data_IF_309825388610
#
_entry.id   IF_309825388610
#
_cell.length_a   1.000
_cell.length_b   1.000
_cell.length_c   1.000
_cell.angle_alpha   90.00
_cell.angle_beta   90.00
_cell.angle_gamma   90.00
#
_symmetry.space_group_name_H-M   'P 1'
#
loop_
_entity.id
_entity.type
_entity.pdbx_description
1 polymer ?
#
# COMPACT_ATOMS: atom_id res chain seq x y z
N UNK A 1 16.68 -42.50 2.65
CA UNK A 1 15.75 -42.43 1.29
C UNK A 1 14.86 -41.99 1.59
N UNK A 2 14.52 -40.47 1.52
CA UNK A 2 13.43 -39.67 -0.15
C UNK A 2 14.20 -38.54 0.39
N UNK A 3 14.55 -37.71 -0.76
CA UNK A 3 15.14 -36.16 -0.96
C UNK A 3 14.65 -35.21 -0.85
N UNK A 4 15.36 -34.29 -0.25
CA UNK A 4 15.44 -32.40 -0.01
C UNK A 4 14.91 -32.47 -2.17
N UNK A 5 14.33 -31.17 -2.11
CA UNK A 5 14.51 -30.06 -2.96
C UNK A 5 13.09 -29.23 -2.75
N UNK A 6 13.71 -27.85 -3.83
CA UNK A 6 14.56 -26.66 -3.00
C UNK A 6 13.44 -25.03 -2.93
N UNK A 7 14.10 -24.26 -2.50
CA UNK A 7 14.09 -22.77 -2.65
C UNK A 7 13.31 -21.99 -3.84
N UNK A 8 12.47 -20.92 -3.63
CA UNK A 8 12.22 -20.04 -4.22
C UNK A 8 11.60 -19.83 -5.45
N UNK A 9 10.54 -19.01 -5.79
CA UNK A 9 10.34 -17.73 -6.29
C UNK A 9 8.88 -16.65 -6.32
N UNK A 10 9.04 -15.71 -6.89
CA UNK A 10 8.40 -14.50 -6.75
C UNK A 10 7.53 -14.14 -8.04
N UNK A 11 5.98 -14.40 -8.59
CA UNK A 11 5.89 -13.11 -9.40
C UNK A 11 4.16 -13.34 -9.63
N UNK A 12 3.58 -11.50 -9.42
CA UNK A 12 3.12 -10.31 -9.57
C UNK A 12 1.72 -11.42 -10.66
N UNK A 13 0.66 -10.81 -10.67
CA UNK A 13 -0.57 -10.59 -11.23
C UNK A 13 -0.73 -9.38 -11.41
N UNK A 14 -0.11 -8.21 -12.75
CA UNK A 14 -1.00 -7.95 -13.19
C UNK A 14 -2.23 -6.41 -13.57
N UNK A 15 -1.56 -5.30 -13.41
CA UNK A 15 -1.62 -4.52 -14.95
C UNK A 15 -3.42 -4.86 -14.92
N UNK A 16 -4.02 -3.57 -14.43
CA UNK A 16 -4.80 -3.06 -15.08
C UNK A 16 -4.69 -2.57 -16.62
N UNK A 17 -5.02 -2.48 -17.75
CA UNK A 17 -4.83 -1.81 -18.81
C UNK A 17 -5.94 -0.78 -18.98
N UNK A 18 -6.04 0.17 -19.37
CA UNK A 18 -6.99 0.97 -20.13
C UNK A 18 -6.24 1.96 -21.80
N UNK A 19 -6.95 1.22 -22.42
CA UNK A 19 -6.45 1.28 -23.90
C UNK A 19 -7.12 2.89 -24.62
N UNK A 20 -5.92 3.52 -25.15
CA UNK A 20 -6.85 4.43 -26.47
C UNK A 20 -5.61 3.97 -27.42
N UNK A 21 -5.91 3.52 -28.51
CA UNK A 21 -6.04 3.63 -29.77
C UNK A 21 -6.10 4.93 -30.21
N UNK A 22 -5.22 5.19 -31.62
CA UNK A 22 -5.43 5.80 -32.63
C UNK A 22 -4.49 6.66 -32.94
N UNK A 23 -3.59 6.44 -33.60
CA UNK A 23 -3.04 5.82 -35.13
C UNK A 23 -2.70 6.75 -35.83
N UNK A 24 -1.44 6.78 -37.09
CA UNK A 24 -0.81 7.36 -37.71
C UNK A 24 -1.03 9.15 -37.90
N UNK A 25 0.19 9.16 -37.94
CA UNK A 25 0.55 10.46 -38.81
C UNK A 25 1.93 10.33 -39.43
N UNK A 26 2.34 10.05 -40.99
CA UNK A 26 3.58 9.31 -41.72
C UNK A 26 4.89 10.00 -41.14
N UNK A 27 5.72 9.09 -41.20
CA UNK A 27 7.20 9.18 -42.04
C UNK A 27 7.03 10.38 -42.47
N UNK A 28 8.12 11.02 -42.52
CA UNK A 28 9.11 11.44 -43.10
C UNK A 28 10.88 11.77 -42.97
N UNK A 29 11.81 11.39 -43.51
CA UNK A 29 12.80 11.33 -42.86
C UNK A 29 13.50 12.28 -42.95
N UNK A 30 14.44 12.71 -41.50
CA UNK A 30 16.16 13.29 -43.27
C UNK A 30 16.97 13.47 -41.04
N UNK A 31 17.86 12.22 -41.42
CA UNK A 31 19.22 12.68 -40.99
C UNK A 31 19.84 13.37 -39.86
N UNK A 32 20.12 12.88 -38.50
CA UNK A 32 21.70 13.26 -38.28
C UNK A 32 22.28 11.85 -37.44
N UNK A 33 22.56 11.24 -37.18
CA UNK A 33 23.07 10.28 -35.95
C UNK A 33 24.72 11.00 -35.44
N UNK A 34 24.25 11.30 -33.88
CA UNK A 34 25.18 11.41 -32.61
C UNK A 34 24.23 12.22 -31.65
N UNK A 35 23.88 11.24 -31.09
CA UNK A 35 23.93 10.91 -29.12
C UNK A 35 22.76 10.14 -28.67
N UNK A 36 23.62 9.21 -28.39
CA UNK A 36 23.53 8.09 -27.50
C UNK A 36 23.59 8.80 -26.11
N UNK A 37 22.42 10.18 -25.47
CA UNK A 37 22.56 10.51 -24.24
C UNK A 37 21.25 9.37 -23.77
N UNK A 38 21.66 8.44 -23.39
CA UNK A 38 20.96 8.04 -22.36
C UNK A 38 20.26 8.90 -21.63
N UNK A 39 18.74 8.88 -21.49
CA UNK A 39 18.20 9.90 -20.46
C UNK A 39 18.64 9.00 -18.69
N UNK A 40 19.69 9.46 -18.45
CA UNK A 40 19.98 9.41 -17.07
C UNK A 40 19.33 10.71 -16.30
N UNK A 41 17.94 9.96 -16.26
CA UNK A 41 17.89 10.03 -14.34
C UNK A 41 18.03 11.82 -13.91
N UNK A 42 17.34 12.68 -14.48
CA UNK A 42 16.85 13.42 -12.93
C UNK A 42 16.21 12.59 -11.70
N UNK A 43 17.76 12.57 -11.58
CA UNK A 43 17.32 12.76 -9.72
C UNK A 43 16.76 13.90 -9.07
N UNK A 44 15.99 14.41 -9.56
CA UNK A 44 15.52 15.21 -8.64
C UNK A 44 16.19 15.43 -7.02
N UNK A 45 16.62 16.28 -6.64
CA UNK A 45 17.39 15.97 -5.20
C UNK A 45 15.95 16.49 -4.49
N UNK A 46 16.33 14.95 -3.68
CA UNK A 46 15.15 15.32 -2.93
C UNK A 46 15.44 15.66 -1.58
N UNK A 47 14.97 17.04 -1.32
CA UNK A 47 14.42 17.72 0.13
C UNK A 47 14.66 16.65 0.59
N UNK A 48 15.84 16.29 1.99
CA UNK A 48 15.90 15.58 2.56
C UNK A 48 14.97 15.39 3.65
N UNK A 49 14.28 15.92 3.87
CA UNK A 49 12.90 15.84 4.75
C UNK A 49 11.97 14.83 4.26
N UNK A 50 11.30 15.05 3.11
CA UNK A 50 10.69 14.18 2.34
C UNK A 50 11.37 12.70 2.72
N UNK A 51 12.78 12.15 2.45
CA UNK A 51 12.75 10.64 2.90
C UNK A 51 12.28 10.67 4.17
N UNK A 52 12.52 11.66 5.32
CA UNK A 52 12.66 11.22 6.76
C UNK A 52 11.24 11.06 7.29
N UNK A 53 10.20 12.05 6.66
CA UNK A 53 8.58 12.18 6.96
C UNK A 53 8.44 10.79 6.76
N UNK A 54 7.89 10.09 7.95
CA UNK A 54 7.10 8.55 7.55
C UNK A 54 7.85 7.55 6.86
N UNK A 55 9.29 7.31 7.47
CA UNK A 55 10.27 6.68 6.95
C UNK A 55 10.17 4.80 7.83
N UNK A 56 9.70 5.00 9.09
CA UNK A 56 9.17 3.88 10.00
C UNK A 56 8.24 3.18 9.37
N UNK A 57 8.18 2.23 9.10
CA UNK A 57 6.66 1.20 8.55
C UNK A 57 5.99 0.96 9.31
N UNK A 58 4.70 1.48 9.39
CA UNK A 58 3.28 0.96 10.46
C UNK A 58 2.16 -0.37 9.63
N UNK A 59 3.31 -0.77 9.40
CA UNK A 59 2.32 -2.12 8.68
C UNK A 59 1.83 -3.09 10.22
N UNK A 60 2.59 -3.01 11.28
CA UNK A 60 2.08 -4.13 12.31
C UNK A 60 2.41 -3.40 13.35
N UNK A 61 2.09 -3.70 14.76
CA UNK A 61 2.22 -3.34 16.30
C UNK A 61 0.91 -2.48 16.35
N UNK A 62 0.85 -1.81 17.60
CA UNK A 62 0.36 -0.45 17.89
C UNK A 62 0.18 0.39 17.57
N UNK A 63 1.03 1.04 16.63
CA UNK A 63 1.14 2.29 15.90
C UNK A 63 0.12 2.04 14.74
N UNK A 64 0.27 0.47 14.33
CA UNK A 64 -0.41 0.61 12.75
C UNK A 64 -2.19 0.76 12.56
N UNK A 65 -2.12 0.40 13.56
CA UNK A 65 -3.82 0.75 13.68
C UNK A 65 -4.68 1.63 14.71
N UNK A 66 -5.82 1.64 14.83
CA UNK A 66 -6.79 2.79 15.55
C UNK A 66 -7.82 2.75 15.43
N UNK A 67 -8.81 3.22 16.51
CA UNK A 67 -9.97 2.63 16.47
C UNK A 67 -10.71 3.93 15.34
N UNK A 68 -11.66 2.89 14.54
CA UNK A 68 -12.61 3.71 13.55
C UNK A 68 -13.21 4.94 13.90
N UNK A 69 -13.62 5.10 15.12
CA UNK A 69 -14.47 6.13 15.68
C UNK A 69 -13.88 7.40 16.60
N UNK A 70 -12.60 7.32 17.14
CA UNK A 70 -12.39 8.04 17.88
C UNK A 70 -10.67 8.01 17.77
N UNK A 71 -10.40 7.47 16.66
CA UNK A 71 -8.81 7.32 16.10
C UNK A 71 -7.81 7.26 17.32
N UNK A 72 -8.10 6.92 18.36
CA UNK A 72 -7.26 6.40 19.71
C UNK A 72 -6.39 5.01 18.84
N UNK A 73 -5.21 4.82 19.96
CA UNK A 73 -4.63 3.47 19.56
C UNK A 73 -4.52 2.89 20.21
N UNK A 74 -5.05 3.34 21.76
CA UNK A 74 -5.31 2.19 23.18
C UNK A 74 -6.75 1.64 23.06
N UNK A 75 -6.10 0.17 23.98
CA UNK A 75 -7.34 -0.37 24.03
C UNK A 75 -8.77 -1.08 23.04
N UNK A 76 -8.02 -1.02 21.76
CA UNK A 76 -8.34 -1.49 20.53
C UNK A 76 -8.99 -3.20 20.40
N UNK A 77 -10.37 -3.26 20.64
CA UNK A 77 -10.70 -4.73 20.12
C UNK A 77 -10.61 -5.21 19.11
N UNK A 78 -9.77 -6.30 18.62
CA UNK A 78 -9.47 -6.65 17.59
C UNK A 78 -10.01 -8.28 17.04
N UNK A 79 -11.36 -8.52 18.23
CA UNK A 79 -12.29 -9.96 17.76
C UNK A 79 -12.99 -9.23 17.19
N UNK A 80 -13.44 -10.22 15.90
CA UNK A 80 -14.56 -10.12 14.99
C UNK A 80 -14.37 -9.13 14.04
N UNK A 81 -13.04 -8.42 13.69
CA UNK A 81 -13.31 -7.70 12.85
C UNK A 81 -13.45 -5.97 13.31
N UNK A 82 -13.91 -5.82 14.40
CA UNK A 82 -14.71 -4.82 14.89
C UNK A 82 -13.67 -3.58 14.85
N UNK A 83 -12.35 -3.59 15.32
CA UNK A 83 -11.61 -2.26 15.32
C UNK A 83 -11.76 -0.95 16.14
N UNK A 84 -12.20 -1.37 17.19
CA UNK A 84 -13.33 -0.39 17.87
C UNK A 84 -12.22 -0.10 18.99
N UNK A 85 -12.30 1.01 19.99
CA UNK A 85 -11.67 0.82 21.36
C UNK A 85 -12.60 0.80 22.44
N UNK A 86 -12.21 0.04 23.47
CA UNK A 86 -13.16 -0.29 24.63
C UNK A 86 -14.07 0.72 24.96
N UNK A 87 -14.29 2.16 25.31
CA UNK A 87 -15.03 2.86 25.43
C UNK A 87 -16.30 2.79 24.40
N UNK A 88 -15.73 3.40 22.90
CA UNK A 88 -16.37 3.35 21.88
C UNK A 88 -17.55 2.20 21.49
N UNK A 89 -16.81 0.73 21.87
CA UNK A 89 -17.60 -0.31 21.72
C UNK A 89 -18.82 -0.69 23.32
N UNK A 90 -18.65 0.03 24.19
CA UNK A 90 -19.55 -0.03 25.22
C UNK A 90 -20.64 1.44 24.76
N UNK A 91 -20.53 2.19 24.01
CA UNK A 91 -21.52 2.69 23.49
C UNK A 91 -22.03 2.33 23.04
N UNK A 92 -21.83 1.81 21.58
CA UNK A 92 -22.13 1.28 20.16
C UNK A 92 -22.52 -0.22 20.67
N UNK A 93 -22.48 -1.12 21.91
CA UNK A 93 -23.18 -2.77 21.86
C UNK A 93 -23.86 -3.00 21.88
N UNK A 94 -24.79 -1.79 22.23
CA UNK A 94 -26.41 -1.81 21.81
C UNK A 94 -27.12 -1.82 20.33
N UNK A 95 -26.60 -1.16 19.73
CA UNK A 95 -26.74 -0.82 17.97
C UNK A 95 -26.09 -2.02 17.39
N UNK A 96 -25.01 -2.55 17.83
CA UNK A 96 -23.69 -3.67 17.22
C UNK A 96 -24.87 -5.04 17.27
N UNK A 97 -26.04 -5.09 18.23
CA UNK A 97 -26.46 -6.19 18.87
C UNK A 97 -25.67 -7.02 19.87
N UNK A 98 -25.15 -6.43 20.83
CA UNK A 98 -24.30 -7.12 21.84
C UNK A 98 -25.71 -7.46 23.18
N UNK A 99 -26.00 -7.94 23.81
CA UNK A 99 -26.59 -7.80 24.84
C UNK A 99 -25.91 -8.74 25.98
N UNK A 100 -26.32 -7.69 27.40
CA UNK A 100 -25.87 -8.71 28.13
C UNK A 100 -26.62 -9.84 28.92
N UNK A 101 -26.56 -11.25 28.12
CA UNK A 101 -26.95 -12.03 29.12
C UNK A 101 -26.27 -12.17 30.56
N UNK A 102 -27.23 -12.39 31.94
CA UNK A 102 -26.78 -12.56 32.51
C UNK A 102 -26.95 -14.08 33.25
#
# INVERSE_FOLDING_TARGET
MHRHLPATTRRRNAATTNRKQDISTACFAQARPSVFLSDTRAKRDKMGHQQLYWSHPRKFGQGSRSCRVCSNRHGLIRKYGLNMCRQCFRQYAKDIGFVKLD
#
